data_IF_309092500467
#
_entry.id   IF_309092500467
#
_cell.length_a   1.000
_cell.length_b   1.000
_cell.length_c   1.000
_cell.angle_alpha   90.00
_cell.angle_beta   90.00
_cell.angle_gamma   90.00
#
_symmetry.space_group_name_H-M   'P 1'
#
loop_
_entity.id
_entity.type
_entity.pdbx_description
1 polymer ?
#
# COMPACT_ATOMS: atom_id res chain seq x y z
N UNK A 1 -20.46 -5.81 -11.15
CA UNK A 1 -19.70 -6.47 -11.56
C UNK A 1 -18.20 -5.15 -11.18
N UNK A 2 -16.95 -5.74 -10.08
CA UNK A 2 -15.50 -4.77 -10.71
C UNK A 2 -15.32 -3.82 -9.93
N UNK A 3 -16.21 -3.32 -8.58
CA UNK A 3 -15.69 -2.03 -8.34
C UNK A 3 -13.98 -2.59 -7.55
N UNK A 4 -14.20 -3.70 -6.89
CA UNK A 4 -12.54 -4.59 -6.55
C UNK A 4 -11.77 -4.45 -7.41
N UNK A 5 -11.74 -5.03 -8.46
CA UNK A 5 -10.87 -5.11 -9.45
C UNK A 5 -10.51 -3.53 -10.37
N UNK A 6 -11.31 -2.48 -10.29
CA UNK A 6 -10.93 -1.47 -10.68
C UNK A 6 -10.03 -1.16 -9.56
N UNK A 7 -10.10 -1.12 -8.40
CA UNK A 7 -9.55 -0.15 -7.19
C UNK A 7 -7.86 -1.14 -7.24
N UNK A 8 -7.76 -2.54 -7.32
CA UNK A 8 -6.47 -3.03 -8.11
C UNK A 8 -5.60 -2.32 -8.85
N UNK A 9 -6.52 -2.19 -10.00
CA UNK A 9 -6.15 -1.75 -11.21
C UNK A 9 -5.40 -0.05 -11.34
N UNK A 10 -6.20 0.50 -11.06
CA UNK A 10 -6.32 1.92 -10.08
C UNK A 10 -4.52 2.55 -9.18
N UNK A 11 -4.99 1.24 -8.24
CA UNK A 11 -3.51 1.05 -7.33
C UNK A 11 -2.14 0.45 -7.67
N UNK A 12 -2.32 -0.35 -8.40
CA UNK A 12 -1.23 -0.96 -9.86
C UNK A 12 -0.47 0.27 -10.61
N UNK A 13 -1.50 1.33 -11.27
CA UNK A 13 -1.23 1.41 -12.42
C UNK A 13 -0.75 3.13 -11.63
N UNK A 14 -1.47 3.76 -10.66
CA UNK A 14 -0.65 4.30 -9.36
C UNK A 14 0.88 4.34 -8.88
N UNK A 15 1.12 2.76 -8.89
CA UNK A 15 2.49 2.16 -8.32
C UNK A 15 3.49 2.25 -9.37
N UNK A 16 2.81 1.79 -10.41
CA UNK A 16 3.85 1.48 -11.76
C UNK A 16 4.34 3.11 -12.36
N UNK A 17 3.03 4.05 -12.42
CA UNK A 17 3.54 5.35 -12.87
C UNK A 17 4.27 6.06 -11.91
N UNK A 18 4.28 6.17 -10.47
CA UNK A 18 5.33 6.68 -9.54
C UNK A 18 7.15 5.78 -10.10
N UNK A 19 6.76 4.61 -10.71
CA UNK A 19 8.18 3.34 -11.02
C UNK A 19 8.70 4.63 -11.77
N UNK A 20 7.71 4.54 -13.09
CA UNK A 20 8.29 5.31 -14.67
C UNK A 20 8.65 6.72 -14.75
N UNK A 21 8.29 7.25 -13.62
CA UNK A 21 8.28 8.76 -13.51
C UNK A 21 9.07 9.05 -12.50
N UNK A 22 10.47 8.46 -11.89
CA UNK A 22 11.47 8.11 -10.90
C UNK A 22 10.37 8.79 -9.83
N UNK A 23 9.20 8.63 -9.79
CA UNK A 23 8.61 9.78 -8.79
C UNK A 23 8.38 8.51 -7.21
N UNK A 24 9.22 8.34 -6.67
CA UNK A 24 9.21 7.27 -5.66
C UNK A 24 8.28 7.69 -4.45
N UNK A 25 7.55 8.89 -4.07
CA UNK A 25 6.46 9.13 -3.03
C UNK A 25 5.04 8.52 -4.17
N UNK A 26 4.78 8.18 -5.22
CA UNK A 26 3.49 8.20 -5.89
C UNK A 26 3.53 6.71 -5.89
N UNK A 27 4.65 5.79 -5.69
CA UNK A 27 4.84 4.26 -5.80
C UNK A 27 4.17 4.04 -4.08
N UNK A 28 4.78 4.99 -3.12
CA UNK A 28 4.38 4.49 -1.76
C UNK A 28 3.07 5.01 -1.93
N UNK A 29 2.44 6.09 -2.18
CA UNK A 29 0.65 6.11 -2.61
C UNK A 29 -0.18 5.21 -2.91
N UNK A 30 0.24 4.46 -3.91
CA UNK A 30 -0.55 3.42 -4.35
C UNK A 30 -0.23 1.91 -3.62
N UNK A 31 0.78 1.56 -2.93
CA UNK A 31 1.09 0.86 -2.02
C UNK A 31 0.17 1.05 -1.01
N UNK A 32 0.33 1.99 0.11
CA UNK A 32 -0.81 2.63 0.93
C UNK A 32 -2.14 2.54 1.09
N UNK A 33 -3.11 2.90 -0.37
CA UNK A 33 -3.68 2.69 -0.82
C UNK A 33 -4.45 1.08 -1.12
N UNK A 34 -3.52 0.80 -1.28
CA UNK A 34 -3.81 -1.15 -1.64
C UNK A 34 -3.74 -2.02 -0.25
N UNK A 35 -2.56 -1.49 0.79
CA UNK A 35 -2.48 -2.27 1.74
C UNK A 35 -4.00 -1.33 3.06
N UNK A 36 -4.12 -0.10 2.86
CA UNK A 36 -5.54 0.32 3.77
C UNK A 36 -6.92 -0.32 2.91
N UNK A 37 -6.72 -0.89 1.89
CA UNK A 37 -8.02 -1.08 0.82
C UNK A 37 -8.05 -2.74 1.68
N UNK A 38 -7.00 -3.19 2.45
CA UNK A 38 -7.41 -4.46 3.26
C UNK A 38 -6.74 -5.56 2.30
N UNK A 39 -5.93 -5.08 1.37
CA UNK A 39 -5.65 -6.04 0.47
C UNK A 39 -3.97 -6.29 0.86
N UNK A 40 -3.59 -6.70 1.92
CA UNK A 40 -2.76 -7.02 2.15
C UNK A 40 -1.03 -7.44 1.78
N UNK A 41 -1.54 -8.84 1.29
CA UNK A 41 -0.60 -9.97 0.55
C UNK A 41 -0.14 -9.52 -0.90
N UNK A 42 -1.62 -8.41 -1.66
CA UNK A 42 -0.66 -8.00 -2.99
C UNK A 42 -0.25 -6.60 -2.97
N UNK A 43 -0.35 -5.69 -1.56
CA UNK A 43 0.50 -4.75 -1.31
C UNK A 43 1.92 -4.64 -0.84
N UNK A 44 2.17 -5.95 0.00
CA UNK A 44 3.17 -6.65 0.22
C UNK A 44 4.27 -7.08 -1.07
N UNK A 45 3.65 -7.73 -1.30
CA UNK A 45 3.95 -8.22 -2.71
C UNK A 45 4.28 -6.96 -4.37
N UNK A 46 3.69 -6.47 -4.19
CA UNK A 46 4.03 -5.15 -4.74
C UNK A 46 5.01 -3.96 -4.07
N UNK A 47 5.18 -4.09 -3.24
CA UNK A 47 6.30 -3.28 -2.26
C UNK A 47 7.40 -4.17 -2.42
N UNK A 48 7.13 -5.48 -2.05
CA UNK A 48 8.61 -6.44 -2.23
C UNK A 48 9.42 -6.21 -3.82
N UNK A 49 8.46 -6.50 -4.43
CA UNK A 49 8.63 -6.42 -6.00
C UNK A 49 9.59 -4.38 -6.31
N UNK A 50 8.97 -3.54 -5.56
CA UNK A 50 9.90 -2.43 -6.11
C UNK A 50 10.66 -2.02 -4.98
N UNK A 51 11.26 -2.85 -3.72
CA UNK A 51 12.18 -2.87 -3.32
C UNK A 51 13.76 -3.72 -3.63
N UNK A 52 12.86 -4.35 -4.85
CA UNK A 52 13.95 -5.64 -5.51
C UNK A 52 14.06 -4.52 -7.06
N UNK A 53 13.44 -3.82 -7.69
CA UNK A 53 13.39 -2.64 -8.25
C UNK A 53 14.40 -1.93 -8.17
N UNK A 54 13.96 -0.93 -7.11
CA UNK A 54 14.32 0.26 -6.68
C UNK A 54 15.97 -0.16 -5.78
N UNK A 55 15.72 -1.11 -5.34
CA UNK A 55 17.69 -2.02 -4.34
C UNK A 55 18.22 -2.84 -5.65
N UNK A 56 18.15 -2.69 -6.67
CA UNK A 56 18.69 -3.43 -8.15
C UNK A 56 20.22 -1.43 -8.55
N UNK A 57 21.45 -2.03 -8.36
CA UNK A 57 21.65 -1.00 -8.49
C UNK A 57 21.95 -0.43 -9.84
N UNK A 58 20.51 0.51 -10.32
CA UNK A 58 20.35 1.37 -11.15
C UNK A 58 21.16 2.52 -11.51
N UNK A 59 21.97 2.43 -11.34
CA UNK A 59 23.03 3.74 -11.74
C UNK A 59 22.57 5.20 -10.71
N UNK A 60 23.07 6.17 -11.06
CA UNK A 60 23.18 7.38 -10.24
C UNK A 60 22.39 7.74 -9.65
N UNK A 61 20.91 7.66 -9.58
CA UNK A 61 19.77 7.79 -9.01
C UNK A 61 19.81 7.13 -7.13
N UNK A 62 20.79 6.39 -6.26
CA UNK A 62 21.30 5.99 -5.53
C UNK A 62 20.84 6.48 -4.41
N UNK A 63 20.11 7.51 -3.96
CA UNK A 63 19.91 8.12 -3.03
C UNK A 63 18.66 8.43 -2.07
N UNK A 64 17.60 7.17 -2.38
CA UNK A 64 16.49 7.69 -1.91
C UNK A 64 16.05 5.64 -1.78
N UNK A 65 16.83 5.20 -1.08
CA UNK A 65 16.49 3.91 -0.57
C UNK A 65 15.30 4.13 0.17
N UNK A 66 14.17 4.21 -0.41
CA UNK A 66 13.02 4.23 0.47
C UNK A 66 12.00 2.67 0.49
N UNK A 67 11.80 2.17 1.79
CA UNK A 67 11.48 0.59 1.87
C UNK A 67 10.06 0.69 1.89
N UNK A 68 9.68 0.10 0.72
CA UNK A 68 7.84 0.09 0.10
C UNK A 68 7.52 -1.20 1.09
N UNK A 69 7.97 -1.76 1.01
CA UNK A 69 7.16 -3.12 1.97
C UNK A 69 7.03 -2.93 3.49
N UNK A 70 7.96 -1.99 4.08
CA UNK A 70 7.39 -0.75 5.25
C UNK A 70 6.50 -0.42 5.43
N UNK A 71 6.03 0.28 4.28
CA UNK A 71 5.36 1.39 3.94
C UNK A 71 3.86 0.44 3.67
N UNK A 72 3.88 -1.06 3.28
CA UNK A 72 2.86 -1.68 3.17
C UNK A 72 2.51 -2.32 4.51
N UNK A 73 3.50 -3.14 5.40
CA UNK A 73 3.36 -3.37 6.46
C UNK A 73 2.80 -2.39 7.62
N UNK A 74 3.11 -0.90 7.42
CA UNK A 74 2.08 0.08 8.38
C UNK A 74 1.03 0.35 8.21
N UNK A 75 0.70 0.10 6.83
CA UNK A 75 -0.59 0.26 6.27
C UNK A 75 -1.73 -0.92 7.04
N UNK A 76 -0.86 -2.02 6.59
CA UNK A 76 -1.83 -3.53 7.19
C UNK A 76 -2.06 -3.12 8.67
N UNK A 77 -0.80 -2.82 9.30
CA UNK A 77 -1.17 -3.15 10.79
C UNK A 77 -2.45 -1.44 11.24
N UNK A 78 -2.27 -0.30 10.53
CA UNK A 78 -2.92 0.51 10.68
C UNK A 78 -4.18 0.33 10.24
N UNK A 79 -4.48 0.02 9.29
CA UNK A 79 -5.95 -0.84 9.15
C UNK A 79 -6.28 -2.21 9.87
N UNK A 80 -5.53 -2.72 9.82
CA UNK A 80 -6.31 -3.37 11.55
C UNK A 80 -6.10 -2.77 12.55
N UNK A 81 -5.38 -2.34 13.01
CA UNK A 81 -5.77 -1.40 14.05
C UNK A 81 -6.93 -0.66 14.13
N UNK A 82 -6.96 0.21 12.82
CA UNK A 82 -8.31 1.08 12.59
C UNK A 82 -9.57 0.30 12.76
N UNK A 83 -9.82 -0.70 12.09
CA UNK A 83 -10.85 -1.71 12.25
C UNK A 83 -11.13 -2.22 13.24
N UNK A 84 -10.27 -2.86 14.58
CA UNK A 84 -10.69 -2.92 15.76
C UNK A 84 -11.10 -1.79 16.62
N UNK A 85 -10.75 -0.65 16.83
CA UNK A 85 -10.82 0.55 17.11
C UNK A 85 -12.20 0.97 16.76
N UNK A 86 -12.51 0.96 15.50
CA UNK A 86 -13.59 1.73 15.04
C UNK A 86 -14.77 0.33 15.51
N UNK A 87 -14.46 -0.43 15.20
CA UNK A 87 -15.56 -2.01 15.57
C UNK A 87 -15.70 -1.95 17.19
N UNK A 88 -14.69 -1.99 18.22
CA UNK A 88 -14.86 -1.70 18.78
C UNK A 88 -15.59 -0.52 19.82
N UNK A 89 -15.76 0.63 18.82
CA UNK A 89 -16.57 1.44 19.33
C UNK A 89 -18.62 1.29 19.02
N UNK A 90 -18.25 0.34 18.06
CA UNK A 90 -19.98 0.14 17.58
C UNK A 90 -21.01 -0.67 18.47
N UNK A 91 -20.13 -1.75 19.58
CA UNK A 91 -21.21 -2.82 19.77
C UNK A 91 -21.54 -1.85 21.41
N UNK A 92 -22.09 -0.86 21.60
CA UNK A 92 -22.20 0.22 22.28
C UNK A 92 -23.89 0.81 21.93
N UNK A 93 -24.78 0.38 21.49
CA UNK A 93 -25.86 0.32 20.44
C UNK A 93 -26.76 -0.42 20.28
N UNK A 94 -26.92 -1.50 21.29
CA UNK A 94 -27.94 -2.42 21.12
C UNK A 94 -29.12 -2.10 22.38
N UNK A 95 -29.93 -0.89 22.28
CA UNK A 95 -30.96 -0.48 23.06
C UNK A 95 -31.88 -1.23 22.67
N UNK A 96 -33.34 -1.95 23.68
CA UNK A 96 -34.56 -2.70 23.23
C UNK A 96 -34.09 -3.99 22.73
#
# INVERSE_FOLDING_TARGET
>A
MNNTRFLLATCFLLAALGFLLPLWPLSALGILIAGLSGRYLFAIAIGLLFDIAYGAPMGALHFVWFPFTLVALVAMLGSELAKRYLLGRTQSKTVY
#
